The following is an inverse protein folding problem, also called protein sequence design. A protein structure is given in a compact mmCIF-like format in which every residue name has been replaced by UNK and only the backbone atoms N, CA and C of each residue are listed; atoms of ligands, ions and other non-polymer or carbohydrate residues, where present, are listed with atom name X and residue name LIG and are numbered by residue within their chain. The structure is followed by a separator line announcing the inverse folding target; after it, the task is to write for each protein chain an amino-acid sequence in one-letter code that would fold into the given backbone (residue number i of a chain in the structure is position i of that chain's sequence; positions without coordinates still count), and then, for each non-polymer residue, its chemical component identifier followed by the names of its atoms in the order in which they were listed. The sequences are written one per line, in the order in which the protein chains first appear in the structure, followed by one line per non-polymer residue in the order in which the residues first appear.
data_IF_202205769404
#
_entry.id   IF_202205769404
#
_cell.length_a   1.000
_cell.length_b   1.000
_cell.length_c   1.000
_cell.angle_alpha   90.00
_cell.angle_beta   90.00
_cell.angle_gamma   90.00
#
_symmetry.space_group_name_H-M   'P 1'
#
loop_
_entity.id
_entity.type
_entity.pdbx_description
1 polymer ?
#
# COMPACT_ATOMS: atom_id res chain seq x y z
N UNK A 1 -22.11 -25.82 -11.59
CA UNK A 1 -21.86 -24.55 -12.45
C UNK A 1 -22.78 -23.01 -12.13
N UNK A 2 -21.80 -22.64 -11.46
CA UNK A 2 -23.25 -21.52 -10.75
C UNK A 2 -22.50 -20.21 -11.30
N UNK A 3 -23.77 -19.70 -12.15
CA UNK A 3 -23.10 -18.20 -13.14
C UNK A 3 -23.39 -17.07 -11.27
N UNK A 4 -22.21 -16.48 -11.52
CA UNK A 4 -22.86 -14.72 -10.12
C UNK A 4 -23.36 -13.94 -11.64
N UNK A 5 -24.72 -13.27 -11.20
CA UNK A 5 -24.58 -11.94 -12.17
C UNK A 5 -23.80 -10.96 -10.93
N UNK A 6 -23.34 -10.44 -12.02
CA UNK A 6 -22.24 -8.85 -11.35
C UNK A 6 -23.53 -7.72 -12.38
N UNK A 7 -23.79 -6.78 -11.66
CA UNK A 7 -24.05 -5.70 -12.18
C UNK A 7 -23.21 -4.70 -11.67
N UNK A 8 -22.72 -4.07 -13.20
CA UNK A 8 -21.82 -3.04 -12.82
C UNK A 8 -22.41 -1.63 -12.88
N UNK A 9 -22.70 -1.00 -12.10
CA UNK A 9 -23.26 0.69 -12.16
C UNK A 9 -22.01 1.34 -11.83
N UNK A 10 -22.12 1.84 -13.03
CA UNK A 10 -20.98 3.16 -13.19
C UNK A 10 -21.84 4.33 -12.70
N UNK A 11 -21.03 5.07 -11.52
CA UNK A 11 -21.77 6.32 -11.12
C UNK A 11 -20.15 7.23 -10.70
N UNK A 12 -19.67 8.08 -11.76
CA UNK A 12 -18.67 8.81 -11.66
C UNK A 12 -17.76 8.04 -10.85
N UNK A 13 -16.28 7.68 -11.52
CA UNK A 13 -15.03 7.33 -11.96
C UNK A 13 -14.65 6.59 -10.39
N UNK A 14 -15.48 6.12 -9.84
CA UNK A 14 -15.01 5.04 -8.52
C UNK A 14 -15.92 4.21 -8.69
N UNK A 15 -15.29 2.82 -8.71
CA UNK A 15 -15.87 1.58 -8.76
C UNK A 15 -16.55 0.78 -7.33
N UNK A 16 -17.55 1.35 -6.97
CA UNK A 16 -18.11 0.90 -5.70
C UNK A 16 -18.54 -0.26 -5.81
N UNK A 17 -17.85 -1.70 -5.17
CA UNK A 17 -18.71 -2.86 -5.36
C UNK A 17 -19.61 -2.73 -4.00
N UNK A 18 -20.64 -3.23 -4.35
CA UNK A 18 -22.06 -3.62 -3.17
C UNK A 18 -22.12 -5.01 -3.26
N UNK A 19 -21.91 -5.61 -1.87
CA UNK A 19 -21.85 -6.92 -1.74
C UNK A 19 -23.52 -6.82 -0.87
N UNK A 20 -24.69 -7.30 -1.52
CA UNK A 20 -26.07 -7.66 -1.00
C UNK A 20 -25.82 -9.12 -0.40
N UNK A 21 -25.65 -9.22 0.83
CA UNK A 21 -26.24 -10.81 1.36
C UNK A 21 -27.33 -10.79 1.83
N UNK A 22 -28.32 -11.85 0.81
CA UNK A 22 -29.50 -12.36 1.32
C UNK A 22 -29.13 -13.49 2.41
N UNK A 23 -29.49 -13.82 3.39
CA UNK A 23 -29.04 -14.76 4.52
C UNK A 23 -29.76 -15.77 4.24
N UNK A 24 -28.63 -16.88 4.35
CA UNK A 24 -29.01 -18.28 4.15
C UNK A 24 -27.62 -19.01 4.40
N UNK A 25 -27.74 -19.97 5.57
CA UNK A 25 -26.44 -20.24 6.16
C UNK A 25 -25.50 -21.25 5.25
N UNK A 26 -24.75 -20.96 4.09
CA UNK A 26 -23.99 -21.45 3.33
C UNK A 26 -22.20 -20.87 4.00
N UNK A 27 -21.87 -22.26 4.09
CA UNK A 27 -20.53 -22.37 4.04
C UNK A 27 -19.68 -21.08 3.16
N UNK A 28 -18.50 -20.25 4.18
CA UNK A 28 -18.16 -19.14 2.94
C UNK A 28 -17.10 -20.59 2.37
N UNK A 29 -17.04 -19.52 1.17
CA UNK A 29 -15.98 -20.25 -0.07
C UNK A 29 -14.68 -20.18 0.75
N UNK A 30 -13.39 -21.16 0.14
CA UNK A 30 -12.59 -21.11 0.62
C UNK A 30 -11.37 -19.57 -0.06
N UNK A 31 -11.77 -18.80 0.61
CA UNK A 31 -11.51 -17.10 0.37
C UNK A 31 -11.57 -16.09 0.75
N UNK A 32 -12.21 -16.18 2.27
CA UNK A 32 -12.11 -15.29 3.18
C UNK A 32 -11.05 -15.14 4.40
N UNK A 33 -9.78 -14.74 3.69
CA UNK A 33 -8.30 -14.67 4.50
C UNK A 33 -8.52 -13.42 5.43
N UNK A 34 -7.64 -13.86 6.41
CA UNK A 34 -7.83 -12.66 7.19
C UNK A 34 -7.13 -11.26 6.56
N UNK A 35 -6.51 -11.20 5.79
CA UNK A 35 -5.22 -10.43 4.74
C UNK A 35 -6.83 -9.59 4.16
N UNK A 36 -7.73 -10.28 2.99
CA UNK A 36 -8.36 -9.83 2.38
C UNK A 36 -9.72 -9.02 3.07
N UNK A 37 -10.09 -9.59 4.49
CA UNK A 37 -10.34 -8.64 5.45
C UNK A 37 -9.87 -7.25 6.15
N UNK A 38 -8.30 -7.69 6.64
CA UNK A 38 -7.57 -6.15 6.51
C UNK A 38 -7.63 -5.21 5.98
N UNK A 39 -6.96 -6.07 4.39
CA UNK A 39 -7.03 -4.88 3.40
C UNK A 39 -8.92 -4.29 3.07
N UNK A 40 -9.89 -4.30 3.03
CA UNK A 40 -11.50 -4.19 2.92
C UNK A 40 -11.31 -3.38 4.09
N UNK A 41 -10.52 -3.71 4.98
CA UNK A 41 -11.21 -2.82 6.13
C UNK A 41 -10.66 -1.55 6.35
N UNK A 42 -9.04 -1.24 6.06
CA UNK A 42 -8.11 -0.09 6.30
C UNK A 42 -7.06 0.38 5.08
N UNK A 43 -7.67 -0.24 3.72
CA UNK A 43 -7.00 0.58 2.84
C UNK A 43 -7.37 1.41 2.30
N UNK A 44 -6.97 2.71 2.28
CA UNK A 44 -7.01 4.40 1.82
C UNK A 44 -7.99 4.94 2.95
N UNK A 45 -8.17 4.24 3.80
CA UNK A 45 -8.23 4.81 5.23
C UNK A 45 -7.05 5.13 6.54
N UNK A 46 -7.97 6.75 7.39
CA UNK A 46 -6.93 6.66 8.19
C UNK A 46 -7.51 6.29 10.00
N UNK A 47 -7.28 5.93 10.47
CA UNK A 47 -7.22 5.07 11.63
C UNK A 47 -6.68 5.60 12.96
N UNK A 48 -7.07 5.65 14.29
CA UNK A 48 -5.92 5.65 15.33
C UNK A 48 -6.07 3.89 15.68
N UNK A 49 -4.66 3.82 16.27
CA UNK A 49 -4.61 2.51 16.64
C UNK A 49 -5.11 2.40 18.68
N UNK A 50 -5.89 1.71 18.48
CA UNK A 50 -6.29 1.22 19.99
C UNK A 50 -4.85 0.95 21.12
N UNK A 51 -4.87 1.21 21.87
CA UNK A 51 -3.87 1.37 22.95
C UNK A 51 -4.53 0.34 23.38
N UNK A 52 -3.88 -0.81 23.35
CA UNK A 52 -4.35 -1.56 24.93
C UNK A 52 -3.67 -0.92 26.31
N UNK A 53 -4.96 -1.73 26.60
CA UNK A 53 -4.86 -0.88 27.91
C UNK A 53 -4.26 -0.96 29.00
N UNK A 54 -4.04 0.56 29.66
CA UNK A 54 -2.83 0.87 30.85
C UNK A 54 -2.68 2.61 30.96
N UNK A 55 -3.59 2.86 31.83
CA UNK A 55 -4.01 4.41 32.29
C UNK A 55 -2.89 5.01 31.97
N UNK A 56 -2.96 6.04 30.91
CA UNK A 56 -2.19 7.39 30.20
C UNK A 56 -3.28 7.95 28.67
N UNK A 57 -4.36 8.99 29.22
CA UNK A 57 -4.74 9.51 28.06
C UNK A 57 -3.65 10.18 26.94
N UNK A 58 -2.87 8.81 26.02
CA UNK A 58 -2.51 9.22 25.00
C UNK A 58 -3.29 8.60 23.79
N UNK A 59 -4.12 9.81 23.11
CA UNK A 59 -4.08 9.18 21.82
C UNK A 59 -3.43 8.87 21.18
N UNK A 60 -3.11 7.58 20.57
CA UNK A 60 -1.86 7.00 19.23
C UNK A 60 -2.31 8.21 18.56
N UNK A 61 -1.13 8.58 17.28
CA UNK A 61 -1.11 9.47 16.77
C UNK A 61 -1.82 8.45 15.27
N UNK A 62 -2.31 8.87 14.24
CA UNK A 62 -3.25 9.01 13.38
C UNK A 62 -2.34 8.28 12.74
N UNK A 63 -3.00 6.95 11.94
CA UNK A 63 -1.93 6.50 10.81
C UNK A 63 -3.07 6.00 9.41
N UNK A 64 -2.36 6.45 8.36
CA UNK A 64 -3.21 6.07 6.63
C UNK A 64 -2.43 4.84 6.13
N UNK A 65 -3.40 4.42 5.87
CA UNK A 65 -2.43 2.68 5.74
C UNK A 65 -3.30 2.91 3.98
N UNK A 66 -2.29 2.39 3.34
CA UNK A 66 -2.53 2.12 1.49
C UNK A 66 -2.18 0.70 0.87
N UNK A 67 -2.73 -0.28 0.60
CA UNK A 67 -2.54 -1.44 0.12
C UNK A 67 -2.88 -2.03 -1.41
N UNK A 68 -1.22 -2.30 -1.70
CA UNK A 68 -1.49 -2.52 -3.27
C UNK A 68 -0.95 -4.04 -3.53
N UNK A 69 -2.09 -4.46 -4.36
CA UNK A 69 -1.72 -5.41 -5.29
C UNK A 69 -0.67 -5.32 -6.18
N UNK A 70 0.19 -5.83 -6.47
CA UNK A 70 1.18 -5.97 -7.90
C UNK A 70 1.53 -7.21 -8.62
N UNK A 71 0.34 -7.31 -10.05
CA UNK A 71 0.16 -8.82 -10.17
C UNK A 71 1.95 -9.04 -11.12
N UNK A 72 2.02 -9.74 -11.37
CA UNK A 72 3.42 -10.27 -12.32
C UNK A 72 4.67 -9.95 -12.44
N UNK A 73 4.95 -9.31 -10.63
CA UNK A 73 6.08 -8.33 -10.76
C UNK A 73 7.43 -9.10 -11.07
N UNK A 74 7.80 -10.41 -11.01
CA UNK A 74 8.89 -11.08 -11.75
C UNK A 74 8.80 -11.19 -12.62
N UNK A 75 8.18 -10.00 -13.61
CA UNK A 75 7.61 -10.59 -15.36
C UNK A 75 7.43 -8.69 -15.53
N UNK A 76 8.02 -7.90 -14.59
CA UNK A 76 7.80 -6.43 -15.15
C UNK A 76 8.17 -6.55 -16.41
N UNK A 77 7.69 -6.64 -17.74
CA UNK A 77 8.05 -5.86 -18.51
C UNK A 77 7.14 -4.59 -19.03
N UNK A 78 7.59 -3.71 -18.50
CA UNK A 78 7.23 -2.49 -18.75
C UNK A 78 8.09 -1.74 -19.28
N UNK A 79 7.43 -0.46 -20.00
CA UNK A 79 8.23 0.33 -20.96
C UNK A 79 9.23 0.79 -20.55
N UNK A 80 9.21 1.05 -18.89
CA UNK A 80 9.90 1.82 -17.96
C UNK A 80 10.43 0.70 -16.73
N UNK A 81 10.33 -0.31 -16.92
CA UNK A 81 10.81 -1.38 -16.07
C UNK A 81 10.06 -1.51 -14.81
N UNK A 82 9.20 -0.38 -14.20
CA UNK A 82 8.74 -0.28 -13.39
C UNK A 82 7.03 -0.07 -13.39
N UNK A 83 6.54 -0.87 -12.37
CA UNK A 83 4.96 -0.59 -12.08
C UNK A 83 5.01 0.36 -11.07
N UNK A 84 3.73 1.29 -11.48
CA UNK A 84 2.73 2.48 -10.18
C UNK A 84 1.74 1.94 -9.85
N UNK A 85 1.52 2.45 -8.71
CA UNK A 85 -0.03 2.13 -8.13
C UNK A 85 -0.42 3.49 -8.58
N UNK A 86 -2.15 3.48 -8.76
CA UNK A 86 -2.84 4.29 -8.60
C UNK A 86 -2.49 5.56 -7.45
N UNK A 87 -2.26 6.68 -7.78
CA UNK A 87 -1.99 7.64 -6.61
C UNK A 87 -2.66 8.16 -5.68
N UNK A 88 -2.88 8.02 -4.69
CA UNK A 88 -3.46 8.74 -3.82
C UNK A 88 -3.17 9.82 -2.80
N UNK A 89 -4.42 10.08 -2.24
CA UNK A 89 -3.88 11.24 -0.84
C UNK A 89 -3.71 10.53 0.77
N UNK A 90 -2.83 10.95 1.17
CA UNK A 90 -2.78 10.37 2.60
C UNK A 90 -3.16 10.64 3.80
N UNK A 91 -4.12 12.07 3.16
CA UNK A 91 -5.38 12.34 4.34
C UNK A 91 -5.97 13.34 3.20
N UNK A 92 -7.24 13.60 3.59
CA UNK A 92 -8.16 14.83 2.80
C UNK A 92 -7.24 16.30 2.74
N UNK A 93 -7.49 16.64 1.84
CA UNK A 93 -6.52 18.02 1.39
C UNK A 93 -4.93 17.86 1.46
N UNK A 94 -4.48 16.41 1.36
CA UNK A 94 -3.01 16.28 1.96
C UNK A 94 -1.96 16.25 0.82
N UNK A 95 -0.56 15.62 1.19
CA UNK A 95 0.57 14.98 0.35
C UNK A 95 -0.29 13.72 -0.71
N UNK A 96 0.12 14.04 -1.88
CA UNK A 96 -0.33 12.65 -2.97
C UNK A 96 0.94 12.12 -3.13
N UNK A 97 0.53 10.53 -3.19
CA UNK A 97 1.68 9.52 -3.05
C UNK A 97 1.45 8.94 -4.22
N UNK A 98 2.14 7.93 -4.86
CA UNK A 98 2.09 6.77 -5.30
C UNK A 98 3.00 5.51 -4.70
N UNK A 99 2.81 4.26 -4.91
CA UNK A 99 3.72 3.17 -4.69
C UNK A 99 4.69 2.91 -6.07
N UNK A 100 5.91 2.55 -6.22
CA UNK A 100 6.52 1.54 -7.21
C UNK A 100 6.89 0.54 -6.77
N UNK A 101 7.01 -0.51 -7.80
CA UNK A 101 7.74 -1.51 -7.92
C UNK A 101 8.38 -1.95 -9.23
N UNK A 102 10.00 -1.92 -8.42
CA UNK A 102 10.87 -2.14 -9.77
C UNK A 102 11.80 -3.74 -9.71
N UNK A 103 11.67 -4.33 -10.81
CA UNK A 103 12.64 -5.46 -10.97
C UNK A 103 13.46 -5.82 -11.63
N UNK A 104 15.16 -6.01 -11.17
CA UNK A 104 15.83 -5.75 -11.96
C UNK A 104 16.21 -7.48 -12.41
N UNK A 105 15.75 -7.69 -12.99
CA UNK A 105 16.00 -9.51 -13.48
C UNK A 105 17.84 -9.98 -13.69
N UNK A 106 18.37 -8.91 -13.84
CA UNK A 106 19.95 -8.79 -14.03
C UNK A 106 20.29 -9.19 -13.17
N UNK A 107 19.99 -7.99 -11.85
CA UNK A 107 20.39 -8.35 -10.34
C UNK A 107 19.73 -9.37 -9.25
N UNK A 108 18.60 -9.87 -9.80
CA UNK A 108 17.75 -10.72 -9.05
C UNK A 108 16.99 -9.80 -7.91
N UNK A 109 16.83 -8.80 -7.92
CA UNK A 109 16.05 -7.80 -7.11
C UNK A 109 14.85 -7.50 -7.41
N UNK A 110 14.17 -6.58 -6.36
CA UNK A 110 12.86 -5.82 -6.44
C UNK A 110 12.93 -5.01 -5.53
N UNK A 111 13.15 -4.01 -6.17
CA UNK A 111 12.62 -2.54 -5.41
C UNK A 111 11.32 -1.88 -5.00
N UNK A 112 10.48 -1.91 -3.87
CA UNK A 112 9.67 -1.15 -3.47
C UNK A 112 10.17 -0.03 -3.39
N UNK A 113 9.07 1.18 -3.61
CA UNK A 113 9.20 2.44 -2.88
C UNK A 113 8.08 3.34 -3.04
N UNK A 114 7.79 4.10 -1.66
CA UNK A 114 7.02 5.24 -1.90
C UNK A 114 7.60 6.72 -2.43
N UNK A 115 6.51 7.18 -3.08
CA UNK A 115 7.03 8.23 -4.44
C UNK A 115 6.25 9.45 -3.85
N UNK A 116 6.77 10.52 -3.92
CA UNK A 116 5.66 12.04 -3.80
C UNK A 116 5.56 12.25 -5.50
N UNK A 117 4.00 12.58 -5.58
CA UNK A 117 3.58 13.16 -6.90
C UNK A 117 2.87 14.06 -6.63
N UNK A 118 2.45 14.94 -7.94
CA UNK A 118 2.06 16.34 -7.85
C UNK A 118 0.59 16.04 -7.48
N UNK A 119 0.61 16.80 -6.45
CA UNK A 119 -1.14 16.87 -5.76
C UNK A 119 -1.69 18.47 -5.91
N UNK A 120 -2.83 18.43 -6.18
CA UNK A 120 -3.80 19.82 -6.26
C UNK A 120 -3.78 20.92 -4.83
N UNK A 121 -2.80 20.29 -3.85
CA UNK A 121 -2.77 20.95 -2.54
C UNK A 121 -0.84 21.35 -2.45
N UNK A 122 -0.25 20.73 -3.74
CA UNK A 122 1.02 20.83 -3.22
C UNK A 122 1.51 21.82 -2.68
N UNK A 123 0.57 23.39 -2.94
CA UNK A 123 1.27 25.06 -2.83
C UNK A 123 0.99 25.32 -1.76
N UNK A 124 -0.06 24.31 -0.87
CA UNK A 124 -0.73 25.17 0.64
C UNK A 124 0.31 24.07 1.62
N UNK A 125 1.32 22.81 1.19
CA UNK A 125 1.96 21.80 1.76
C UNK A 125 2.99 22.55 2.18
N UNK A 126 3.19 21.88 3.76
CA UNK A 126 4.84 22.18 4.18
C UNK A 126 6.03 21.25 3.10
N UNK A 127 7.08 22.01 2.58
CA UNK A 127 7.69 20.91 1.73
C UNK A 127 9.27 21.20 2.63
N UNK A 128 10.19 19.96 2.77
CA UNK A 128 10.23 18.42 1.96
C UNK A 128 8.76 17.73 2.70
N UNK A 129 8.25 16.64 2.52
CA UNK A 129 7.62 15.82 3.42
C UNK A 129 7.53 15.60 4.56
N UNK A 130 6.39 15.93 5.37
CA UNK A 130 6.78 16.17 6.99
C UNK A 130 6.26 14.66 7.75
N UNK A 131 5.66 13.94 7.29
CA UNK A 131 5.31 12.86 7.80
C UNK A 131 6.25 11.91 7.96
N UNK A 132 6.08 10.76 8.85
CA UNK A 132 7.18 9.85 9.20
C UNK A 132 6.48 8.19 8.13
N UNK A 133 6.65 7.79 7.91
CA UNK A 133 6.30 6.42 7.05
C UNK A 133 6.93 5.26 7.21
N UNK A 134 5.93 3.96 6.81
CA UNK A 134 6.75 2.42 6.73
C UNK A 134 6.31 1.79 5.97
N UNK A 135 7.16 1.13 5.25
CA UNK A 135 6.68 -0.10 4.16
C UNK A 135 6.91 -1.26 4.64
N UNK A 136 5.79 -1.86 4.03
CA UNK A 136 6.03 -3.25 4.37
C UNK A 136 5.74 -4.23 3.20
N UNK A 137 6.03 -5.57 3.06
CA UNK A 137 5.83 -6.23 2.28
C UNK A 137 5.16 -7.84 2.80
N UNK A 138 3.82 -8.00 2.60
CA UNK A 138 3.25 -8.51 3.39
C UNK A 138 3.04 -9.68 2.89
N UNK A 139 3.36 -11.10 4.02
CA UNK A 139 3.47 -12.37 4.29
C UNK A 139 1.89 -12.71 3.67
N UNK A 140 1.57 -13.43 2.54
CA UNK A 140 0.01 -14.16 1.65
C UNK A 140 -0.39 -15.35 2.31
N UNK A 141 0.18 -15.94 3.62
CA UNK A 141 -0.28 -17.02 4.54
C UNK A 141 -1.50 -16.32 5.04
N UNK A 142 -2.03 -17.44 5.88
CA UNK A 142 -3.77 -17.01 5.98
C UNK A 142 -3.16 -17.04 7.86
N UNK A 143 -2.78 -18.26 7.96
CA UNK A 143 -2.11 -18.55 9.84
C UNK A 143 -0.93 -18.15 9.89
N UNK A 144 -0.76 -16.90 11.05
CA UNK A 144 0.73 -16.54 11.46
C UNK A 144 1.00 -15.64 10.44
N UNK A 145 0.47 -14.90 9.98
CA UNK A 145 1.02 -13.98 8.56
C UNK A 145 2.97 -13.39 9.13
N UNK A 146 3.44 -13.51 8.62
CA UNK A 146 5.39 -12.30 9.22
C UNK A 146 5.84 -11.69 7.72
N UNK A 147 5.06 -10.47 8.17
CA UNK A 147 4.95 -9.24 6.93
C UNK A 147 6.74 -8.82 6.91
N UNK A 148 7.24 -8.63 5.99
CA UNK A 148 8.80 -8.05 5.58
C UNK A 148 8.29 -6.33 6.25
N UNK A 149 9.20 -6.02 7.32
CA UNK A 149 8.68 -5.09 8.24
C UNK A 149 9.70 -3.92 7.65
N UNK A 150 10.08 -2.58 7.19
CA UNK A 150 11.00 -1.44 7.26
C UNK A 150 11.02 -0.88 8.79
N UNK A 151 12.19 0.20 9.04
CA UNK A 151 11.78 0.90 9.78
C UNK A 151 11.15 1.84 9.63
N UNK A 152 10.87 2.41 10.43
CA UNK A 152 10.07 3.97 10.63
C UNK A 152 10.94 4.88 9.80
N UNK A 153 10.84 5.96 8.68
CA UNK A 153 11.51 7.03 8.20
C UNK A 153 10.47 7.70 9.14
N UNK A 154 10.93 8.73 10.11
CA UNK A 154 10.97 10.23 10.44
C UNK A 154 12.03 11.16 9.72
N UNK A 155 13.13 10.88 9.15
CA UNK A 155 14.03 11.92 8.79
C UNK A 155 13.68 12.25 6.80
N UNK A 156 12.49 12.01 6.46
CA UNK A 156 11.80 11.80 5.55
C UNK A 156 12.53 13.56 4.23
N UNK A 157 13.07 12.92 3.01
CA UNK A 157 13.34 14.51 2.89
C UNK A 157 13.12 14.53 1.24
N UNK A 158 11.67 14.00 0.76
CA UNK A 158 11.56 13.39 -0.54
C UNK A 158 10.49 15.04 -1.26
N UNK A 159 10.53 15.22 -1.86
CA UNK A 159 9.95 16.46 -2.30
C UNK A 159 9.40 15.99 -4.09
N UNK A 160 8.04 16.66 -4.44
CA UNK A 160 7.59 16.50 -5.97
C UNK A 160 8.41 16.92 -7.21
N UNK A 161 9.03 16.86 -8.04
CA UNK A 161 9.74 17.33 -8.91
C UNK A 161 9.76 19.07 -9.30
N UNK A 162 8.44 19.56 -8.34
CA UNK A 162 8.14 20.88 -8.56
C UNK A 162 8.63 21.45 -7.57
N UNK A 163 8.84 20.76 -6.49
CA UNK A 163 9.00 21.36 -5.05
C UNK A 163 10.61 20.97 -4.71
N UNK A 164 11.37 20.62 -5.44
CA UNK A 164 12.80 20.00 -5.25
C UNK A 164 13.69 21.41 -5.66
N UNK A 165 13.95 21.88 -4.73
CA UNK A 165 14.85 23.12 -4.16
C UNK A 165 16.14 22.81 -4.24
N UNK A 166 16.37 21.66 -3.57
CA UNK A 166 17.87 20.97 -3.90
C UNK A 166 18.55 19.79 -4.46
N UNK A 167 17.84 19.27 -5.32
CA UNK A 167 18.08 17.77 -5.75
C UNK A 167 17.24 16.55 -5.08
N UNK A 168 16.99 16.64 -4.07
CA UNK A 168 16.63 15.69 -2.98
C UNK A 168 15.58 14.73 -3.84
N UNK A 169 15.66 13.47 -4.04
CA UNK A 169 15.51 12.18 -4.43
C UNK A 169 13.82 12.03 -4.40
N UNK A 170 13.54 11.73 -5.49
CA UNK A 170 11.56 11.51 -6.15
C UNK A 170 11.52 10.53 -5.41
N UNK A 171 11.93 9.95 -4.34
CA UNK A 171 11.44 8.55 -3.21
C UNK A 171 11.50 8.82 -1.72
N UNK A 172 10.64 9.09 -1.04
CA UNK A 172 10.30 9.50 0.11
C UNK A 172 10.81 8.15 1.37
N UNK A 173 10.94 6.76 0.44
CA UNK A 173 11.28 5.27 1.08
C UNK A 173 10.96 4.55 0.71
N UNK A 174 12.30 3.15 0.25
CA UNK A 174 12.11 2.21 0.10
C UNK A 174 12.75 0.87 0.88
N UNK A 175 12.25 0.02 0.12
CA UNK A 175 13.16 -1.49 0.22
C UNK A 175 13.63 -1.97 -0.93
N UNK A 176 14.41 -2.86 -0.34
CA UNK A 176 15.13 -3.87 -2.02
C UNK A 176 15.56 -4.87 -1.76
N UNK A 177 14.40 -6.00 -2.34
CA UNK A 177 14.81 -7.64 -1.94
C UNK A 177 16.04 -8.32 -3.18
N UNK A 178 16.57 -9.37 -2.54
CA UNK A 178 16.61 -10.39 -3.48
C UNK A 178 15.51 -10.76 -3.63
N UNK A 179 15.67 -12.04 -5.13
CA UNK A 179 14.81 -12.50 -5.70
C UNK A 179 13.77 -13.72 -4.34
N UNK A 180 15.24 -14.49 -3.79
CA UNK A 180 15.31 -15.64 -3.01
C UNK A 180 14.37 -15.19 -1.97
N UNK A 181 14.86 -14.07 -1.13
CA UNK A 181 14.24 -13.18 0.22
C UNK A 181 12.85 -13.83 -0.21
N UNK A 182 11.89 -12.93 -1.51
CA UNK A 182 10.67 -12.87 -2.01
C UNK A 182 9.74 -14.34 -2.17
N UNK A 183 11.00 -15.40 -2.08
CA UNK A 183 10.43 -16.53 -2.43
C UNK A 183 10.23 -17.61 -0.84
N UNK A 184 11.28 -17.02 -0.35
CA UNK A 184 11.45 -18.32 1.47
C UNK A 184 9.71 -18.09 2.03
N UNK A 185 9.10 -16.88 1.93
CA UNK A 185 7.17 -17.42 2.73
C UNK A 185 6.77 -17.01 1.33
N UNK A 186 5.16 -16.84 1.37
CA UNK A 186 4.19 -16.39 0.30
C UNK A 186 4.25 -15.08 0.55
N UNK A 187 5.36 -14.31 0.36
CA UNK A 187 5.57 -12.31 -0.24
C UNK A 187 5.05 -12.72 -1.93
N UNK A 188 6.13 -13.80 -2.40
CA UNK A 188 5.52 -14.03 -3.80
C UNK A 188 4.23 -14.69 -4.40
N UNK A 189 3.03 -14.91 -3.80
CA UNK A 189 2.09 -15.94 -3.77
C UNK A 189 1.45 -15.26 -5.18
N UNK A 190 1.35 -16.76 -6.66
CA UNK A 190 0.93 -16.50 -7.54
C UNK A 190 0.73 -15.34 -8.77
N UNK A 191 2.70 -14.97 -8.55
CA UNK A 191 3.61 -14.16 -9.17
C UNK A 191 3.10 -12.29 -8.83
N UNK A 192 2.30 -12.60 -7.62
CA UNK A 192 1.63 -11.09 -7.07
C UNK A 192 2.74 -10.89 -5.81
N UNK A 193 2.53 -9.72 -5.51
CA UNK A 193 3.59 -9.09 -4.85
C UNK A 193 2.16 -8.08 -3.85
N UNK A 194 1.97 -7.91 -2.31
CA UNK A 194 1.44 -7.22 -1.77
C UNK A 194 2.37 -6.14 -1.03
N UNK A 195 1.99 -5.06 -1.23
CA UNK A 195 3.05 -3.83 -0.45
C UNK A 195 1.68 -3.28 0.53
N UNK A 196 2.44 -2.82 1.75
CA UNK A 196 2.00 -2.05 2.28
C UNK A 196 2.57 -0.80 2.56
N UNK A 197 1.66 0.75 2.65
CA UNK A 197 2.37 1.63 3.18
C UNK A 197 1.77 2.46 4.26
N UNK A 198 1.85 2.37 5.41
CA UNK A 198 1.82 3.33 6.68
C UNK A 198 2.35 4.66 6.49
N UNK A 199 1.27 5.96 6.79
CA UNK A 199 2.16 6.90 6.95
C UNK A 199 1.29 7.38 8.41
N UNK A 200 1.94 8.15 9.43
CA UNK A 200 1.67 8.35 10.54
C UNK A 200 1.33 10.04 10.67
N UNK A 201 0.07 10.37 10.41
CA UNK A 201 -0.17 11.88 10.09
C UNK A 201 -0.69 12.42 11.45
#
# INVERSE_FOLDING_TARGET
SVRLHYTVLLISGTAVVRFSSNAGTKQLPAGDTGRLREIGTYNGTVFTAATDGGGGRRSAPASFVYYWRVDLFWRLVFVDGQARSPPFYVSPRSYRMALTVDSDVTARSVRVAAVPVAGEFDAQLEWPFVHRLRLSVLDQTDVAPEDIVSRVWDDVRCATALQRIDGGGGVCAFMEFRHDVLTYRRYASGDSLLVKLTVFV
#
